data_IF_748008865631
#
_entry.id   IF_748008865631
#
_cell.length_a   1.000
_cell.length_b   1.000
_cell.length_c   1.000
_cell.angle_alpha   90.00
_cell.angle_beta   90.00
_cell.angle_gamma   90.00
#
_symmetry.space_group_name_H-M   'P 1'
#
loop_
_entity.id
_entity.type
_entity.pdbx_description
1 polymer ?
#
# COMPACT_ATOMS: atom_id res chain seq x y z
N UNK A 1 27.34 1.35 32.38
CA UNK A 1 27.69 -0.01 31.27
C UNK A 1 26.01 -0.01 30.50
N UNK A 2 25.58 -0.07 30.44
CA UNK A 2 24.02 -0.46 29.90
C UNK A 2 23.19 1.31 29.26
N UNK A 3 23.34 2.05 30.13
CA UNK A 3 23.27 3.57 30.00
C UNK A 3 23.92 3.89 28.58
N UNK A 4 25.18 3.60 28.72
CA UNK A 4 26.40 4.18 27.71
C UNK A 4 25.61 3.41 26.08
N UNK A 5 25.59 1.77 26.34
CA UNK A 5 25.20 1.21 25.34
C UNK A 5 23.82 1.78 24.37
N UNK A 6 23.06 1.87 25.32
CA UNK A 6 21.57 2.64 24.89
C UNK A 6 21.93 3.70 24.35
N UNK A 7 22.40 5.18 24.61
CA UNK A 7 23.05 6.11 24.26
C UNK A 7 23.75 6.11 22.98
N UNK A 8 24.50 4.99 22.48
CA UNK A 8 24.85 4.85 20.97
C UNK A 8 24.04 4.20 20.37
N UNK A 9 23.44 3.45 20.81
CA UNK A 9 22.40 2.55 19.91
C UNK A 9 21.39 3.69 19.53
N UNK A 10 20.62 4.68 20.48
CA UNK A 10 19.93 5.81 20.01
C UNK A 10 20.52 6.68 19.33
N UNK A 11 21.87 6.60 18.78
CA UNK A 11 22.56 8.29 18.75
C UNK A 11 22.34 7.20 16.71
N UNK A 12 22.69 6.35 17.39
CA UNK A 12 23.01 5.61 15.79
C UNK A 12 21.64 5.16 15.17
N UNK A 13 20.82 5.01 15.89
CA UNK A 13 19.37 4.35 15.38
C UNK A 13 19.34 6.30 14.76
N UNK A 14 19.04 7.93 15.32
CA UNK A 14 18.77 8.87 14.89
C UNK A 14 19.50 8.98 13.91
N UNK A 15 20.42 8.97 13.72
CA UNK A 15 21.52 9.12 12.87
C UNK A 15 21.12 8.52 11.43
N UNK A 16 20.71 6.99 11.35
CA UNK A 16 20.29 6.54 10.20
C UNK A 16 18.77 6.85 9.92
N UNK A 17 18.27 6.85 10.86
CA UNK A 17 16.65 7.58 10.43
C UNK A 17 17.01 9.03 9.52
N UNK A 18 17.48 10.53 10.15
CA UNK A 18 17.38 11.57 9.15
C UNK A 18 18.69 11.41 8.08
N UNK A 19 19.48 9.93 7.90
CA UNK A 19 19.94 9.58 6.73
C UNK A 19 18.62 9.08 5.89
N UNK A 20 18.16 8.53 6.24
CA UNK A 20 17.41 7.84 5.22
C UNK A 20 16.13 8.92 5.03
N UNK A 21 15.64 9.56 5.88
CA UNK A 21 15.00 11.32 5.38
C UNK A 21 15.42 11.95 4.57
N UNK A 22 16.51 12.38 4.49
CA UNK A 22 17.39 13.11 3.83
C UNK A 22 17.50 12.54 2.06
N UNK A 23 18.09 11.72 2.71
CA UNK A 23 18.28 10.66 0.64
C UNK A 23 17.17 10.28 0.41
N UNK A 24 15.51 10.03 1.00
CA UNK A 24 14.54 9.64 0.88
C UNK A 24 13.53 11.22 0.03
N UNK A 25 14.42 11.83 1.16
CA UNK A 25 13.54 13.85 0.62
C UNK A 25 14.24 14.55 -0.62
N UNK A 26 15.71 13.82 -0.52
CA UNK A 26 16.58 14.21 -2.30
C UNK A 26 16.38 13.41 -3.06
N UNK A 27 16.08 11.81 -3.19
CA UNK A 27 15.47 11.40 -4.26
C UNK A 27 14.03 11.99 -5.03
N UNK A 28 13.77 12.80 -4.26
CA UNK A 28 11.92 12.49 -4.29
C UNK A 28 11.04 11.71 -3.81
N UNK A 29 9.97 11.72 -3.96
CA UNK A 29 8.95 11.10 -4.28
C UNK A 29 8.93 9.85 -4.51
N UNK A 30 9.86 9.58 -5.59
CA UNK A 30 10.03 8.61 -6.36
C UNK A 30 10.71 6.77 -5.58
N UNK A 31 10.46 6.70 -4.09
CA UNK A 31 10.46 5.94 -3.18
C UNK A 31 9.54 5.57 -3.12
N UNK A 32 7.63 5.91 -3.69
CA UNK A 32 6.87 4.89 -3.57
C UNK A 32 6.82 3.65 -4.73
N UNK A 33 6.73 2.97 -4.33
CA UNK A 33 5.69 1.70 -5.34
C UNK A 33 4.71 2.13 -5.72
N UNK A 34 4.83 2.45 -6.70
CA UNK A 34 3.33 3.02 -7.02
C UNK A 34 3.77 2.88 -8.89
N UNK A 35 2.28 3.03 -9.42
CA UNK A 35 2.58 3.35 -10.25
C UNK A 35 3.16 4.30 -11.31
N UNK A 36 3.56 5.41 -10.36
CA UNK A 36 3.99 6.32 -10.84
C UNK A 36 4.95 6.11 -11.80
N UNK A 37 5.75 5.59 -11.78
CA UNK A 37 7.05 5.33 -12.98
C UNK A 37 6.45 4.90 -14.01
N UNK A 38 4.85 4.63 -14.40
CA UNK A 38 3.82 4.57 -15.93
C UNK A 38 4.00 6.78 -15.72
N UNK A 39 3.91 7.17 -15.05
CA UNK A 39 2.85 8.58 -15.56
C UNK A 39 4.65 9.35 -16.19
N UNK A 40 5.80 9.24 -14.93
CA UNK A 40 6.81 9.95 -15.22
C UNK A 40 7.53 9.73 -16.71
N UNK A 41 7.17 8.05 -16.77
CA UNK A 41 7.83 7.47 -18.23
C UNK A 41 6.86 8.05 -19.48
N UNK A 42 5.61 7.85 -19.27
CA UNK A 42 4.89 7.76 -20.65
C UNK A 42 5.13 9.61 -20.76
N UNK A 43 5.32 10.87 -19.49
CA UNK A 43 5.59 12.13 -19.87
C UNK A 43 7.10 12.46 -20.71
N UNK A 44 7.61 11.60 -20.40
CA UNK A 44 8.95 11.56 -20.77
C UNK A 44 9.35 11.09 -22.36
N UNK A 45 8.22 10.18 -22.69
CA UNK A 45 8.05 9.20 -23.56
C UNK A 45 7.17 10.61 -24.44
N UNK A 46 6.15 11.39 -24.41
CA UNK A 46 5.65 12.27 -25.07
C UNK A 46 6.00 13.28 -25.30
N UNK A 47 6.96 13.48 -24.51
CA UNK A 47 8.57 15.20 -24.58
C UNK A 47 9.25 14.38 -25.72
N UNK A 48 10.03 13.39 -25.67
CA UNK A 48 10.65 13.18 -26.90
C UNK A 48 9.92 12.73 -28.04
N UNK A 49 8.64 12.27 -28.51
CA UNK A 49 8.08 12.10 -29.03
C UNK A 49 7.66 13.83 -29.83
N UNK A 50 7.28 14.29 -29.06
CA UNK A 50 6.90 16.19 -29.65
C UNK A 50 8.60 16.48 -30.10
N UNK A 51 9.91 16.74 -29.32
CA UNK A 51 11.02 16.87 -29.57
C UNK A 51 11.05 16.43 -31.10
N UNK A 52 11.31 14.73 -31.43
CA UNK A 52 11.20 14.31 -32.87
C UNK A 52 10.31 14.64 -33.75
N UNK A 53 9.64 15.15 -33.59
CA UNK A 53 8.48 15.57 -34.04
C UNK A 53 8.84 17.03 -34.90
N UNK A 54 9.05 17.91 -33.89
CA UNK A 54 9.68 18.88 -34.00
C UNK A 54 11.29 19.48 -34.72
N UNK A 55 11.78 18.19 -35.13
CA UNK A 55 13.25 17.66 -36.26
C UNK A 55 13.02 18.02 -37.90
N UNK A 56 13.68 18.15 -38.55
CA UNK A 56 14.05 18.60 -40.09
C UNK A 56 13.35 17.58 -40.71
N UNK A 57 12.26 17.49 -41.83
CA UNK A 57 11.38 15.94 -42.30
C UNK A 57 12.86 15.32 -43.03
N UNK A 58 14.01 15.62 -42.73
CA UNK A 58 15.03 15.00 -43.66
C UNK A 58 15.61 13.84 -42.63
N UNK A 59 15.33 14.20 -40.87
CA UNK A 59 15.77 13.63 -39.97
C UNK A 59 14.87 13.07 -39.00
N UNK A 60 13.67 12.77 -40.00
CA UNK A 60 12.40 12.02 -39.09
C UNK A 60 12.37 10.19 -39.06
N UNK A 61 12.94 10.15 -38.11
CA UNK A 61 12.90 9.01 -37.41
C UNK A 61 11.67 8.13 -37.43
N UNK A 62 10.54 8.76 -37.82
CA UNK A 62 9.25 8.62 -37.51
C UNK A 62 9.09 6.91 -37.53
N UNK A 63 8.96 6.11 -38.77
CA UNK A 63 9.37 5.00 -39.25
C UNK A 63 10.35 4.26 -38.28
N UNK A 64 11.28 3.95 -37.40
CA UNK A 64 11.47 3.98 -36.19
C UNK A 64 11.13 3.86 -34.85
N UNK A 65 10.48 4.84 -34.82
CA UNK A 65 9.53 5.20 -33.22
C UNK A 65 8.45 4.88 -33.42
N UNK A 66 7.34 4.62 -34.14
CA UNK A 66 6.27 3.44 -34.19
C UNK A 66 6.40 2.23 -34.11
N UNK A 67 7.23 1.52 -34.66
CA UNK A 67 7.12 -0.12 -34.30
C UNK A 67 7.93 0.37 -32.50
N UNK A 68 8.94 0.99 -32.29
CA UNK A 68 9.73 1.47 -31.03
C UNK A 68 8.57 1.78 -29.73
N UNK A 69 7.64 2.19 -30.21
CA UNK A 69 6.48 2.59 -29.29
C UNK A 69 5.33 1.62 -29.22
N UNK A 70 5.41 0.57 -29.89
CA UNK A 70 4.30 -0.27 -30.11
C UNK A 70 4.12 -1.45 -28.99
N UNK A 71 5.45 -1.98 -28.50
CA UNK A 71 5.08 -2.44 -27.53
C UNK A 71 4.86 -1.73 -26.05
N UNK A 72 5.39 -0.52 -26.07
CA UNK A 72 4.90 0.47 -24.54
C UNK A 72 3.33 0.71 -24.75
N UNK A 73 2.71 0.86 -25.97
CA UNK A 73 1.64 0.96 -26.31
C UNK A 73 0.72 -0.01 -25.69
N UNK A 74 1.14 -1.40 -26.54
CA UNK A 74 0.77 -3.26 -26.26
C UNK A 74 0.42 -3.24 -24.38
N UNK A 75 1.64 -2.82 -23.65
CA UNK A 75 2.05 -2.74 -22.18
C UNK A 75 0.74 -2.04 -21.90
N UNK A 76 0.77 -0.98 -22.07
CA UNK A 76 -0.24 -0.06 -21.68
C UNK A 76 -2.38 -0.47 -21.61
N UNK A 77 -1.65 -0.79 -23.01
CA UNK A 77 -3.52 -1.67 -22.91
C UNK A 77 -3.36 -2.94 -22.92
N UNK A 78 -2.66 -3.69 -22.17
CA UNK A 78 -2.73 -4.89 -21.48
C UNK A 78 -2.53 -5.05 -20.50
N UNK A 79 -2.86 -4.24 -19.78
CA UNK A 79 -2.60 -4.26 -17.81
C UNK A 79 -3.79 -4.01 -17.51
N UNK A 80 -4.79 -4.40 -18.00
CA UNK A 80 -5.78 -4.44 -17.13
C UNK A 80 -6.83 -6.18 -17.23
N UNK A 81 -6.28 -6.79 -17.27
CA UNK A 81 -6.72 -8.12 -16.29
C UNK A 81 -7.80 -7.66 -15.65
N UNK A 82 -8.64 -7.56 -15.02
CA UNK A 82 -9.65 -7.00 -13.92
C UNK A 82 -9.67 -8.04 -13.12
N UNK A 83 -8.76 -8.52 -12.06
CA UNK A 83 -8.59 -9.39 -11.18
C UNK A 83 -9.78 -9.45 -10.33
N UNK A 84 -10.90 -10.11 -10.51
CA UNK A 84 -12.08 -9.73 -9.27
C UNK A 84 -11.51 -9.38 -7.88
N UNK A 85 -10.04 -10.25 -7.48
CA UNK A 85 -9.51 -9.89 -6.07
C UNK A 85 -8.08 -9.43 -6.56
N UNK A 86 -7.92 -8.24 -5.86
CA UNK A 86 -6.16 -8.38 -5.33
C UNK A 86 -5.89 -8.18 -3.95
N UNK A 87 -4.69 -8.52 -3.43
CA UNK A 87 -4.28 -9.11 -2.60
C UNK A 87 -3.07 -8.15 -2.83
N UNK A 88 -2.68 -7.50 -1.74
CA UNK A 88 -1.67 -6.43 -1.28
C UNK A 88 -0.84 -7.07 0.45
N UNK A 89 0.28 -7.63 0.41
CA UNK A 89 0.44 -8.24 1.65
C UNK A 89 1.46 -6.90 2.11
N UNK A 90 1.38 -6.46 3.27
CA UNK A 90 2.24 -5.56 3.87
C UNK A 90 3.70 -5.83 4.45
N UNK A 91 4.58 -5.27 4.66
CA UNK A 91 6.18 -5.95 5.25
C UNK A 91 5.76 -4.89 6.79
N UNK A 92 5.04 -5.59 8.00
CA UNK A 92 5.11 -5.00 8.43
C UNK A 92 5.83 -5.83 9.63
N UNK A 93 7.32 -6.57 9.34
CA UNK A 93 7.96 -7.21 10.34
C UNK A 93 7.18 -8.68 10.74
N UNK A 94 7.32 -8.77 12.22
CA UNK A 94 6.60 -9.56 12.93
C UNK A 94 4.92 -9.57 13.05
N UNK A 95 4.09 -10.29 12.25
CA UNK A 95 2.73 -10.32 11.97
C UNK A 95 2.65 -10.13 10.85
N UNK A 96 0.96 -9.77 10.51
CA UNK A 96 0.20 -9.91 9.15
C UNK A 96 -0.35 -8.94 9.10
N UNK A 97 -0.33 -7.93 7.90
CA UNK A 97 -1.27 -7.17 7.19
C UNK A 97 -1.31 -6.90 6.08
N UNK A 98 -2.77 -7.56 5.65
CA UNK A 98 -3.14 -7.42 4.04
C UNK A 98 -4.20 -7.00 4.14
N UNK A 99 -4.00 -6.20 2.63
CA UNK A 99 -5.42 -5.45 1.98
C UNK A 99 -6.18 -5.99 0.58
N UNK A 100 -6.87 -6.30 1.03
CA UNK A 100 -8.02 -7.41 0.08
C UNK A 100 -8.55 -6.10 -1.07
N UNK A 101 -8.52 -5.97 -2.13
CA UNK A 101 -9.44 -4.69 -3.25
C UNK A 101 -10.73 -6.24 -4.20
N UNK A 102 -11.81 -5.57 -4.49
CA UNK A 102 -12.71 -5.82 -5.27
C UNK A 102 -12.38 -4.55 -6.17
N UNK A 103 -13.74 -4.88 -6.94
CA UNK A 103 -13.70 -3.44 -7.81
C UNK A 103 -14.25 -2.21 -7.05
N UNK A 104 -15.06 -2.74 -5.84
CA UNK A 104 -15.32 -1.43 -5.09
C UNK A 104 -15.54 -1.56 -3.81
N UNK A 105 -15.25 -2.47 -2.99
CA UNK A 105 -14.71 -2.48 -1.71
C UNK A 105 -13.28 -2.91 -1.34
N UNK A 106 -12.58 -2.91 -0.34
CA UNK A 106 -11.65 -3.52 0.59
C UNK A 106 -11.35 -3.38 2.26
N UNK A 107 -10.61 -4.33 2.07
CA UNK A 107 -10.55 -4.78 3.63
C UNK A 107 -9.15 -4.98 4.03
N UNK A 108 -8.60 -4.64 5.21
CA UNK A 108 -7.91 -4.68 5.60
C UNK A 108 -7.61 -5.86 6.88
N UNK A 109 -6.92 -6.64 6.42
CA UNK A 109 -7.22 -7.99 6.83
C UNK A 109 -5.62 -8.25 8.27
N UNK A 110 -5.91 -7.75 9.63
CA UNK A 110 -4.82 -7.89 10.45
C UNK A 110 -3.90 -6.53 10.51
N UNK A 111 -3.09 -5.87 11.13
CA UNK A 111 -2.86 -4.57 11.07
C UNK A 111 -1.10 -4.35 11.57
N UNK A 112 -0.28 -5.84 11.69
CA UNK A 112 0.97 -5.81 12.41
C UNK A 112 1.12 -5.51 14.18
N UNK A 113 2.22 -4.88 14.00
CA UNK A 113 2.68 -5.08 15.48
C UNK A 113 2.51 -3.41 15.94
N UNK A 114 2.46 -2.94 16.88
CA UNK A 114 2.74 -1.69 17.89
C UNK A 114 3.90 -1.94 18.70
N UNK A 115 4.06 -0.85 18.29
CA UNK A 115 5.77 -0.53 19.43
C UNK A 115 5.15 0.87 20.56
N UNK A 116 4.66 0.60 21.38
CA UNK A 116 4.52 1.72 22.29
C UNK A 116 3.36 2.85 21.80
N UNK A 117 2.88 3.26 22.05
CA UNK A 117 1.61 4.59 22.49
C UNK A 117 2.08 5.51 21.18
N UNK A 118 3.38 5.32 20.59
CA UNK A 118 3.33 6.77 19.77
C UNK A 118 3.99 6.23 18.14
N UNK A 119 3.84 4.86 18.19
CA UNK A 119 4.91 4.25 17.09
C UNK A 119 4.39 3.11 16.88
N UNK A 120 2.84 2.84 15.48
CA UNK A 120 2.46 2.19 15.21
C UNK A 120 2.63 1.49 13.77
N UNK A 121 2.90 1.03 12.91
CA UNK A 121 3.11 0.41 11.57
C UNK A 121 1.72 0.60 10.83
N UNK A 122 0.53 0.72 11.46
CA UNK A 122 -1.06 1.47 10.72
C UNK A 122 -0.21 2.48 10.42
N UNK A 123 0.07 3.90 10.88
CA UNK A 123 0.56 5.13 10.68
C UNK A 123 1.84 5.09 9.60
N UNK A 124 2.63 4.25 10.00
CA UNK A 124 4.32 4.42 9.31
C UNK A 124 3.95 3.21 8.26
N UNK A 125 3.04 2.23 7.96
CA UNK A 125 3.35 1.51 6.88
C UNK A 125 2.22 1.43 5.75
N UNK A 126 0.91 0.78 6.64
CA UNK A 126 -0.09 0.53 5.91
C UNK A 126 -1.26 1.46 5.79
N UNK A 127 -1.63 2.49 6.09
CA UNK A 127 -2.35 4.02 5.81
C UNK A 127 -1.51 4.66 4.86
N UNK A 128 0.01 4.98 4.65
CA UNK A 128 0.97 5.65 3.20
C UNK A 128 0.33 4.57 2.27
N UNK A 129 0.85 3.24 2.48
CA UNK A 129 0.67 2.46 1.41
C UNK A 129 -0.19 1.84 0.86
N UNK A 130 -2.23 1.75 1.54
CA UNK A 130 -3.18 2.07 1.22
C UNK A 130 -3.29 3.06 0.47
N UNK A 131 -3.10 4.31 0.55
CA UNK A 131 -3.45 5.46 -0.48
C UNK A 131 -2.26 5.11 -1.57
N UNK A 132 -1.14 5.16 -1.61
CA UNK A 132 -0.70 4.85 -2.44
C UNK A 132 -0.87 4.09 -3.39
N UNK A 133 -1.69 2.92 -3.17
CA UNK A 133 -2.61 1.77 -3.24
C UNK A 133 -4.22 2.65 -4.25
N UNK A 134 -4.07 3.86 -4.15
CA UNK A 134 -5.52 4.13 -4.52
C UNK A 134 -6.58 3.87 -3.42
N UNK A 135 -6.53 3.41 -2.33
CA UNK A 135 -7.67 3.20 -1.48
C UNK A 135 -8.02 4.32 -0.64
N UNK A 136 -9.18 4.91 -1.30
CA UNK A 136 -9.52 6.55 -0.37
C UNK A 136 -10.58 5.76 0.51
N UNK A 137 -11.28 4.60 0.81
CA UNK A 137 -12.03 3.98 2.02
C UNK A 137 -11.36 2.69 1.91
N UNK A 138 -11.63 2.20 3.35
CA UNK A 138 -11.56 0.91 3.56
C UNK A 138 -13.02 0.69 4.32
N UNK A 139 -13.44 -0.47 3.53
CA UNK A 139 -15.21 -0.93 3.98
C UNK A 139 -15.06 -1.82 5.48
N UNK A 140 -14.22 -2.12 5.19
CA UNK A 140 -13.95 -2.89 6.65
C UNK A 140 -12.66 -3.51 7.47
N UNK A 141 -12.44 -3.10 8.23
CA UNK A 141 -10.64 -3.84 9.13
C UNK A 141 -11.29 -5.13 10.59
N UNK A 142 -10.69 -6.00 9.70
CA UNK A 142 -10.85 -7.14 9.85
C UNK A 142 -9.46 -8.36 10.82
N UNK A 143 -9.71 -8.38 12.13
CA UNK A 143 -8.74 -8.87 13.26
C UNK A 143 -8.87 -9.94 13.28
N UNK A 144 -7.84 -11.15 12.71
CA UNK A 144 -7.68 -12.40 13.23
C UNK A 144 -7.61 -13.11 14.73
N UNK A 145 -7.14 -12.29 15.88
CA UNK A 145 -6.98 -11.93 16.73
C UNK A 145 -6.29 -10.91 17.73
N UNK A 146 -6.45 -10.10 19.12
CA UNK A 146 -6.36 -9.55 19.26
C UNK A 146 -5.19 -9.43 20.49
N UNK A 147 -3.96 -10.30 20.00
CA UNK A 147 -2.69 -10.27 20.51
C UNK A 147 -1.52 -8.96 20.03
N UNK A 148 -0.70 -8.56 20.66
CA UNK A 148 -0.16 -7.15 20.20
C UNK A 148 1.08 -7.29 19.10
N UNK A 149 0.83 -8.63 18.08
CA UNK A 149 1.56 -8.37 17.08
C UNK A 149 0.84 -8.39 15.75
N UNK A 150 -0.93 -7.95 16.26
CA UNK A 150 -1.80 -8.33 15.22
C UNK A 150 -2.90 -6.50 15.46
N UNK A 151 -2.57 -6.37 17.14
CA UNK A 151 -3.63 -5.18 17.52
C UNK A 151 -3.16 -3.90 17.33
N UNK A 152 -1.72 -3.99 16.45
CA UNK A 152 -1.03 -2.59 16.56
C UNK A 152 -1.94 -1.98 15.69
N UNK A 153 -2.03 -0.07 15.70
CA UNK A 153 -2.48 0.80 14.95
C UNK A 153 -4.17 1.13 14.29
N UNK A 154 -4.50 0.42 15.25
CA UNK A 154 -6.23 0.28 14.93
C UNK A 154 -6.53 1.88 14.55
N UNK A 155 -6.24 2.88 15.85
CA UNK A 155 -6.46 3.81 15.92
C UNK A 155 -6.19 4.61 14.95
N UNK A 156 -4.81 4.54 14.69
CA UNK A 156 -4.35 5.10 13.36
C UNK A 156 -4.89 5.11 12.18
N UNK A 157 -5.38 3.91 11.80
CA UNK A 157 -6.19 3.41 10.69
C UNK A 157 -7.38 3.85 10.81
N UNK A 158 -8.41 3.91 11.94
CA UNK A 158 -9.61 4.15 12.14
C UNK A 158 -9.59 5.95 11.89
N UNK A 159 -8.52 6.64 12.11
CA UNK A 159 -8.21 7.69 12.21
C UNK A 159 -7.98 8.58 10.13
N UNK A 160 -7.19 7.33 9.90
CA UNK A 160 -7.43 7.62 8.33
C UNK A 160 -8.64 7.21 7.45
N UNK A 161 -9.07 6.38 8.02
CA UNK A 161 -10.47 5.47 7.55
C UNK A 161 -11.77 5.60 8.19
N UNK A 162 -12.21 6.67 8.88
CA UNK A 162 -13.13 6.64 10.15
C UNK A 162 -14.37 5.78 9.88
N UNK A 163 -15.13 5.72 8.58
CA UNK A 163 -16.28 5.07 7.93
C UNK A 163 -15.84 3.01 7.85
N UNK A 164 -14.75 2.87 8.00
CA UNK A 164 -14.48 1.47 8.31
C UNK A 164 -14.89 0.69 9.14
N UNK A 165 -16.22 -0.46 9.31
CA UNK A 165 -16.29 -1.08 10.22
C UNK A 165 -15.30 -1.90 10.31
N UNK A 166 -15.41 -2.68 12.27
CA UNK A 166 -14.26 -3.60 12.84
C UNK A 166 -14.80 -4.44 13.09
N UNK A 167 -14.07 -5.62 12.05
CA UNK A 167 -14.74 -6.77 12.52
C UNK A 167 -13.67 -8.08 13.20
N UNK A 168 -13.93 -8.53 14.73
CA UNK A 168 -13.11 -9.73 15.11
C UNK A 168 -13.17 -10.82 16.23
N UNK A 169 -12.06 -11.73 16.88
CA UNK A 169 -12.55 -12.47 17.42
C UNK A 169 -13.32 -11.69 18.87
N UNK A 170 -13.77 -13.11 19.44
CA UNK A 170 -14.83 -12.12 20.49
C UNK A 170 -13.90 -11.79 21.99
N UNK A 171 -12.89 -11.72 21.74
CA UNK A 171 -11.90 -11.21 22.47
C UNK A 171 -11.52 -9.54 22.16
N UNK A 172 -11.85 -9.24 21.48
CA UNK A 172 -12.14 -7.77 20.99
C UNK A 172 -12.54 -6.98 21.66
N UNK A 173 -13.31 -6.96 22.55
CA UNK A 173 -14.35 -5.88 23.40
C UNK A 173 -15.75 -5.88 22.69
N UNK A 174 -16.19 -5.10 23.55
CA UNK A 174 -18.39 -5.01 23.16
C UNK A 174 -18.39 -3.87 21.71
N UNK A 175 -17.60 -3.45 21.62
CA UNK A 175 -17.43 -2.22 19.99
C UNK A 175 -16.98 -2.58 18.87
N UNK A 176 -16.57 -4.51 18.79
CA UNK A 176 -16.52 -4.45 17.85
C UNK A 176 -17.25 -5.62 17.42
N UNK A 177 -17.81 -6.37 16.28
CA UNK A 177 -18.43 -6.80 15.34
C UNK A 177 -17.97 -8.35 15.13
N UNK A 178 -18.65 -9.36 16.29
CA UNK A 178 -17.84 -10.73 16.41
C UNK A 178 -17.78 -11.44 14.89
N UNK A 179 -16.72 -11.70 14.81
CA UNK A 179 -16.48 -13.12 13.86
C UNK A 179 -17.02 -14.13 14.02
N UNK A 180 -17.90 -14.97 13.19
CA UNK A 180 -19.01 -15.77 13.28
C UNK A 180 -18.54 -16.88 12.60
N UNK A 181 -18.58 -17.75 12.85
CA UNK A 181 -18.28 -19.62 11.82
C UNK A 181 -19.58 -19.51 11.10
N UNK A 182 -19.16 -19.42 10.01
CA UNK A 182 -20.32 -19.37 8.65
C UNK A 182 -20.68 -18.13 8.30
N UNK A 183 -20.46 -16.79 8.63
CA UNK A 183 -20.63 -15.56 8.34
C UNK A 183 -20.20 -15.52 6.89
N UNK A 184 -21.01 -15.31 5.81
CA UNK A 184 -20.43 -15.25 4.61
C UNK A 184 -21.08 -13.65 3.87
N UNK A 185 -20.59 -13.27 3.17
CA UNK A 185 -21.05 -11.94 2.42
C UNK A 185 -20.58 -12.23 0.85
N UNK A 186 -21.11 -11.67 -0.30
CA UNK A 186 -20.09 -11.34 -1.68
C UNK A 186 -20.04 -9.79 -1.40
N UNK A 187 -19.03 -9.60 -2.04
CA UNK A 187 -18.57 -8.09 -2.69
C UNK A 187 -18.33 -8.36 -3.95
N UNK A 188 -18.89 -7.63 -5.18
CA UNK A 188 -18.84 -7.55 -6.32
C UNK A 188 -18.71 -9.43 -6.71
N UNK A 189 -17.87 -9.52 -7.63
CA UNK A 189 -17.48 -10.94 -7.83
C UNK A 189 -17.06 -12.07 -7.01
N UNK A 190 -16.53 -11.66 -5.58
CA UNK A 190 -15.79 -12.35 -4.72
C UNK A 190 -16.78 -12.60 -3.29
N UNK A 191 -16.79 -13.78 -2.98
CA UNK A 191 -17.31 -14.35 -2.11
C UNK A 191 -16.44 -14.40 -0.71
N UNK A 192 -16.60 -14.28 0.11
CA UNK A 192 -16.07 -13.83 1.76
C UNK A 192 -16.59 -15.16 2.59
N UNK A 193 -15.84 -15.62 3.40
CA UNK A 193 -16.59 -16.75 4.37
C UNK A 193 -15.84 -16.45 5.96
N UNK A 194 -16.09 -16.57 6.97
CA UNK A 194 -15.80 -16.53 7.99
C UNK A 194 -15.77 -18.11 8.35
N UNK A 195 -14.20 -18.49 8.35
CA UNK A 195 -14.03 -19.69 8.66
C UNK A 195 -14.53 -20.48 10.25
N UNK A 196 -13.68 -19.11 10.97
CA UNK A 196 -13.52 -19.67 12.55
C UNK A 196 -13.62 -18.12 13.19
N UNK A 197 -14.39 -17.67 14.62
CA UNK A 197 -14.85 -16.55 14.95
C UNK A 197 -14.61 -17.05 16.79
#
# INVERSE_FOLDING_TARGET
MAQAILGIAASMLSLMLNLFSFLSSALGQSSQWTPAIHQTGMISFLLLLCLILLLPAQLRLYHLFVPLSLPLLIGILVQQSHAALRLDVFDVGQGLAVLLRTANHSILYDRGPAYGEDHNLGQAVIVPAARSLGVSRLDRVMVSHFDSDHSGGLRSILTAFPDAEVSGGRDGGTDIEACVAGQHWRWDEVEFTVLHG
#
